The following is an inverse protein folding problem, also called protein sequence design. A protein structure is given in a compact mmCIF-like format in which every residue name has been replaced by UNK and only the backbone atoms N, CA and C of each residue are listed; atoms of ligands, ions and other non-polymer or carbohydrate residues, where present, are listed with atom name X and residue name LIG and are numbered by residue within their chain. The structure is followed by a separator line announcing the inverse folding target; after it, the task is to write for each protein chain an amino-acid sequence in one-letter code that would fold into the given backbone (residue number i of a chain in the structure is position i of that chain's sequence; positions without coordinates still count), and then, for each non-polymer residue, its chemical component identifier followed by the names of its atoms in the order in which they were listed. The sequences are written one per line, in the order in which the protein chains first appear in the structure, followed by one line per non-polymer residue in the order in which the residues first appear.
data_IF_770025394190
#
_entry.id   IF_770025394190
#
_cell.length_a   1.000
_cell.length_b   1.000
_cell.length_c   1.000
_cell.angle_alpha   90.00
_cell.angle_beta   90.00
_cell.angle_gamma   90.00
#
_symmetry.space_group_name_H-M   'P 1'
#
loop_
_entity.id
_entity.type
_entity.pdbx_description
1 polymer ?
2 polymer ?
3 polymer ?
4 non-polymer ?
5 non-polymer ?
6 non-polymer ?
7 water ?
#
loop_
_entity_poly.entity_id
_entity_poly.type
_entity_poly.pdbx_seq_one_letter_code
_entity_poly.pdbx_strand_id
2 'polydeoxyribonucleotide' '(DG)(DG)(DG)(DT)(DT)(DT)(DC)(DC)(DA)(DC)(DT)(DT)(DA)(DT)(DT)(DC)(DA)(DA)(DC)(DA)(DT)(DT)(DT)(DT)(DA)(DG)' ?
3 'polydeoxyribonucleotide' '(DC)(DC)(DT)(DA)(DA)(DA)(DA)(DT)(DG)(DT)(DT)(DG)(DA)(DA)(DT)(DA)(DA)(DG)(DT)(DG)(DG)(DA)(DA)(DA)(DC)(DC)' ?
#
# COMPACT_ATOMS: atom_id res chain seq x y z
N UNK A 6 5.66 21.07 2.17
CA UNK A 6 6.96 21.14 2.83
C UNK A 6 6.91 20.34 4.14
N UNK A 7 5.80 19.61 4.32
CA UNK A 7 5.57 18.82 5.53
C UNK A 7 6.16 17.43 5.35
N UNK A 8 6.72 16.89 6.42
CA UNK A 8 7.22 15.53 6.36
C UNK A 8 6.21 14.58 6.98
N UNK A 9 6.40 13.30 6.70
CA UNK A 9 5.50 12.23 7.10
C UNK A 9 6.15 11.49 8.26
N UNK A 10 5.35 11.19 9.26
CA UNK A 10 5.80 10.35 10.34
C UNK A 10 6.40 9.05 9.77
N UNK A 11 7.53 8.58 10.28
CA UNK A 11 8.19 7.43 9.62
C UNK A 11 7.38 6.14 9.65
N UNK A 12 6.56 5.87 10.70
CA UNK A 12 5.77 4.64 10.68
C UNK A 12 4.59 4.74 9.71
N UNK A 13 4.01 5.92 9.55
CA UNK A 13 2.97 6.13 8.54
C UNK A 13 3.55 5.86 7.17
N UNK A 14 4.79 6.32 6.98
CA UNK A 14 5.46 6.13 5.70
C UNK A 14 5.69 4.64 5.43
N UNK A 15 6.10 3.88 6.44
CA UNK A 15 6.27 2.45 6.23
C UNK A 15 4.95 1.76 5.97
N UNK A 16 3.88 2.14 6.68
CA UNK A 16 2.58 1.57 6.37
C UNK A 16 2.13 1.94 4.97
N UNK A 17 2.40 3.18 4.55
CA UNK A 17 2.02 3.52 3.18
C UNK A 17 2.86 2.78 2.16
N UNK A 18 4.15 2.55 2.45
CA UNK A 18 4.97 1.73 1.59
C UNK A 18 4.52 0.26 1.56
N UNK A 19 4.09 -0.28 2.71
CA UNK A 19 3.54 -1.64 2.67
C UNK A 19 2.35 -1.70 1.74
N UNK A 20 1.57 -0.63 1.66
CA UNK A 20 0.41 -0.60 0.79
C UNK A 20 0.77 -0.41 -0.67
N UNK A 21 1.58 0.62 -0.98
CA UNK A 21 1.74 1.16 -2.35
C UNK A 21 3.18 1.09 -2.90
N UNK A 22 4.16 0.67 -2.10
CA UNK A 22 5.53 0.65 -2.56
C UNK A 22 5.88 -0.60 -3.33
N UNK A 23 7.00 -0.53 -4.05
CA UNK A 23 7.49 -1.64 -4.83
C UNK A 23 9.01 -1.54 -4.95
N UNK A 24 9.68 -2.67 -4.86
CA UNK A 24 11.12 -2.76 -5.06
C UNK A 24 11.42 -3.27 -6.47
N UNK A 25 12.45 -2.71 -7.10
CA UNK A 25 12.75 -2.93 -8.50
C UNK A 25 14.17 -3.40 -8.66
N UNK A 26 14.35 -4.42 -9.51
CA UNK A 26 15.69 -4.89 -9.86
C UNK A 26 15.72 -5.14 -11.36
N UNK A 27 16.43 -4.29 -12.09
CA UNK A 27 16.49 -4.44 -13.53
C UNK A 27 17.78 -5.15 -13.90
N UNK A 28 17.66 -6.17 -14.75
CA UNK A 28 18.85 -6.86 -15.26
C UNK A 28 18.71 -6.84 -16.77
N UNK A 29 19.48 -6.00 -17.44
CA UNK A 29 19.17 -5.54 -18.80
C UNK A 29 20.26 -6.00 -19.73
N UNK A 30 19.87 -6.62 -20.86
CA UNK A 30 20.83 -6.87 -21.94
C UNK A 30 21.50 -5.57 -22.30
N UNK A 31 22.81 -5.55 -22.24
CA UNK A 31 23.53 -4.32 -22.56
C UNK A 31 24.82 -4.69 -23.30
N UNK A 32 24.83 -4.42 -24.61
CA UNK A 32 25.99 -4.67 -25.46
C UNK A 32 27.21 -3.89 -25.05
N UNK A 33 27.07 -2.79 -24.29
CA UNK A 33 28.22 -1.97 -23.94
C UNK A 33 28.80 -2.31 -22.57
N UNK A 34 28.18 -3.25 -21.82
CA UNK A 34 28.68 -3.67 -20.52
C UNK A 34 29.64 -4.84 -20.65
N UNK A 35 30.65 -4.88 -19.77
CA UNK A 35 31.68 -5.91 -19.87
C UNK A 35 31.08 -7.29 -19.74
N UNK A 36 30.08 -7.44 -18.87
CA UNK A 36 29.48 -8.73 -18.61
C UNK A 36 28.24 -8.92 -19.50
N UNK A 37 27.97 -8.00 -20.42
CA UNK A 37 26.80 -8.17 -21.27
C UNK A 37 25.45 -7.79 -20.67
N UNK A 38 25.40 -7.42 -19.39
CA UNK A 38 24.18 -6.98 -18.71
C UNK A 38 24.49 -5.76 -17.87
N UNK A 39 23.61 -4.77 -17.89
CA UNK A 39 23.66 -3.67 -16.90
C UNK A 39 22.48 -3.81 -15.92
N UNK A 40 22.58 -3.16 -14.76
CA UNK A 40 21.61 -3.33 -13.66
C UNK A 40 21.07 -2.00 -13.16
N UNK A 41 19.93 -2.04 -12.48
CA UNK A 41 19.33 -0.89 -11.81
C UNK A 41 18.50 -1.39 -10.63
N UNK A 42 18.71 -0.79 -9.46
CA UNK A 42 18.10 -1.24 -8.23
C UNK A 42 17.25 -0.10 -7.68
N UNK A 43 16.08 -0.40 -7.13
CA UNK A 43 15.31 0.78 -6.75
C UNK A 43 14.08 0.50 -5.93
N UNK A 44 13.45 1.59 -5.49
CA UNK A 44 12.18 1.57 -4.79
C UNK A 44 11.28 2.58 -5.47
N UNK A 45 9.97 2.28 -5.59
CA UNK A 45 9.13 3.28 -6.23
C UNK A 45 7.70 3.19 -5.72
N UNK A 46 6.99 4.31 -5.80
CA UNK A 46 5.57 4.39 -5.50
C UNK A 46 4.90 5.14 -6.67
N UNK A 47 3.85 4.56 -7.22
CA UNK A 47 3.07 5.18 -8.30
C UNK A 47 1.66 5.39 -7.78
N UNK A 48 1.15 6.62 -7.93
CA UNK A 48 -0.16 7.01 -7.43
C UNK A 48 -0.88 7.80 -8.52
N UNK A 49 -2.19 7.94 -8.38
CA UNK A 49 -2.96 8.87 -9.21
C UNK A 49 -2.52 10.30 -8.98
N UNK A 50 -2.50 11.08 -10.07
CA UNK A 50 -2.14 12.49 -10.03
C UNK A 50 -2.71 13.25 -8.85
N UNK A 51 -3.93 12.93 -8.43
CA UNK A 51 -4.58 13.66 -7.35
C UNK A 51 -3.83 13.56 -6.04
N UNK A 52 -2.94 12.57 -5.92
CA UNK A 52 -2.18 12.34 -4.69
C UNK A 52 -0.68 12.59 -4.88
N UNK A 53 -0.34 13.45 -5.85
CA UNK A 53 1.04 13.86 -6.05
C UNK A 53 1.65 14.46 -4.80
N UNK A 54 0.86 15.15 -3.98
CA UNK A 54 1.51 15.81 -2.86
C UNK A 54 2.02 14.81 -1.82
N UNK A 55 1.44 13.59 -1.77
CA UNK A 55 2.02 12.54 -0.94
C UNK A 55 3.45 12.24 -1.39
N UNK A 56 3.65 12.08 -2.71
CA UNK A 56 4.97 11.76 -3.22
C UNK A 56 5.93 12.90 -2.93
N UNK A 57 5.47 14.15 -3.06
CA UNK A 57 6.33 15.27 -2.74
C UNK A 57 6.72 15.26 -1.29
N UNK A 58 5.81 14.82 -0.41
CA UNK A 58 6.12 14.80 1.02
C UNK A 58 7.09 13.69 1.40
N UNK A 59 6.93 12.50 0.80
CA UNK A 59 7.91 11.43 1.00
C UNK A 59 9.27 11.90 0.50
N UNK A 60 9.30 12.46 -0.70
CA UNK A 60 10.55 12.96 -1.24
C UNK A 60 11.22 13.95 -0.28
N UNK A 61 10.44 14.83 0.35
CA UNK A 61 11.11 15.77 1.26
C UNK A 61 11.33 15.15 2.65
N UNK A 62 10.69 14.05 2.99
CA UNK A 62 11.05 13.36 4.23
C UNK A 62 12.42 12.71 4.10
N UNK A 63 12.63 11.97 2.99
CA UNK A 63 13.88 11.26 2.79
C UNK A 63 14.95 12.10 2.14
N UNK A 64 14.55 13.15 1.42
CA UNK A 64 15.44 13.93 0.54
C UNK A 64 16.12 13.08 -0.54
N UNK A 65 15.37 12.13 -1.12
CA UNK A 65 15.86 11.29 -2.23
C UNK A 65 14.66 11.07 -3.16
N UNK A 66 14.95 10.64 -4.37
CA UNK A 66 13.93 10.16 -5.31
C UNK A 66 13.56 11.24 -6.32
N UNK A 67 13.10 10.80 -7.49
CA UNK A 67 12.65 11.69 -8.55
C UNK A 67 11.19 11.42 -8.88
N UNK A 68 10.47 12.48 -9.18
CA UNK A 68 9.02 12.42 -9.46
C UNK A 68 8.82 12.68 -10.94
N UNK A 69 8.03 11.82 -11.61
CA UNK A 69 7.80 11.91 -13.05
C UNK A 69 6.38 11.44 -13.33
N UNK A 70 5.78 11.96 -14.38
CA UNK A 70 4.50 11.45 -14.84
C UNK A 70 4.64 9.96 -15.13
N UNK A 71 3.55 9.23 -14.85
CA UNK A 71 3.45 7.83 -15.25
C UNK A 71 2.15 7.69 -16.05
N UNK A 72 2.20 7.95 -17.37
CA UNK A 72 0.98 7.98 -18.15
C UNK A 72 0.25 9.29 -17.92
N UNK A 73 -1.04 9.35 -18.31
CA UNK A 73 -1.78 10.59 -18.23
C UNK A 73 -2.43 10.82 -16.89
N UNK A 74 -2.62 9.77 -16.09
CA UNK A 74 -3.40 9.91 -14.88
C UNK A 74 -2.65 9.58 -13.61
N UNK A 75 -1.38 9.26 -13.70
CA UNK A 75 -0.61 8.81 -12.53
C UNK A 75 0.76 9.47 -12.54
N UNK A 76 1.47 9.30 -11.43
CA UNK A 76 2.75 9.96 -11.19
C UNK A 76 3.55 9.08 -10.24
N UNK A 77 4.87 8.99 -10.48
CA UNK A 77 5.69 8.09 -9.69
C UNK A 77 6.74 8.86 -8.91
N UNK A 78 7.10 8.33 -7.75
CA UNK A 78 8.35 8.64 -7.05
C UNK A 78 9.26 7.43 -7.18
N UNK A 79 10.44 7.61 -7.78
CA UNK A 79 11.36 6.50 -8.00
C UNK A 79 12.70 6.85 -7.39
N UNK A 80 13.32 5.90 -6.70
CA UNK A 80 14.65 6.06 -6.12
C UNK A 80 15.48 4.94 -6.69
N UNK A 81 16.40 5.27 -7.58
CA UNK A 81 17.35 4.29 -8.10
C UNK A 81 18.79 4.74 -7.98
N UNK A 82 19.06 6.03 -7.76
CA UNK A 82 20.44 6.48 -7.53
C UNK A 82 21.05 5.67 -6.40
N UNK A 83 22.19 5.00 -6.67
CA UNK A 83 22.61 3.92 -5.80
C UNK A 83 22.86 4.41 -4.38
N UNK A 84 23.61 5.52 -4.21
CA UNK A 84 23.89 6.02 -2.87
C UNK A 84 22.64 6.42 -2.10
N UNK A 85 21.60 6.91 -2.80
CA UNK A 85 20.33 7.25 -2.15
C UNK A 85 19.59 6.03 -1.61
N UNK A 86 19.86 4.85 -2.13
CA UNK A 86 19.24 3.63 -1.60
C UNK A 86 19.65 3.36 -0.16
N UNK A 87 20.81 3.86 0.29
CA UNK A 87 21.14 3.79 1.72
C UNK A 87 20.08 4.42 2.61
N UNK A 88 19.46 5.52 2.19
CA UNK A 88 18.36 6.09 2.96
C UNK A 88 17.18 5.13 3.02
N UNK A 89 16.84 4.51 1.90
CA UNK A 89 15.77 3.50 1.88
C UNK A 89 16.09 2.38 2.88
N UNK A 90 17.31 1.86 2.86
CA UNK A 90 17.65 0.77 3.77
C UNK A 90 17.61 1.27 5.20
N UNK A 91 18.26 2.40 5.47
CA UNK A 91 18.21 2.89 6.84
C UNK A 91 16.77 3.10 7.30
N UNK A 92 15.88 3.61 6.44
CA UNK A 92 14.52 3.79 6.91
C UNK A 92 13.86 2.44 7.23
N UNK A 93 13.99 1.45 6.32
CA UNK A 93 13.21 0.21 6.53
C UNK A 93 13.89 -0.71 7.52
N UNK A 94 15.16 -0.46 7.84
CA UNK A 94 15.75 -1.12 9.00
C UNK A 94 15.13 -0.61 10.28
N UNK A 95 14.97 0.72 10.39
CA UNK A 95 14.47 1.33 11.62
C UNK A 95 12.95 1.22 11.77
N UNK A 96 12.20 1.15 10.66
CA UNK A 96 10.73 1.13 10.66
C UNK A 96 10.28 0.05 9.71
N UNK A 97 10.36 -1.21 10.10
CA UNK A 97 10.31 -2.30 9.12
C UNK A 97 8.90 -2.60 8.63
N UNK A 98 8.86 -3.08 7.39
CA UNK A 98 7.67 -3.54 6.71
C UNK A 98 7.11 -4.82 7.34
N UNK A 99 5.83 -5.07 7.06
CA UNK A 99 4.96 -5.98 7.79
C UNK A 99 4.34 -7.00 6.83
N UNK A 100 4.07 -6.58 5.57
CA UNK A 100 3.39 -7.46 4.61
C UNK A 100 4.39 -8.38 3.90
N UNK A 101 3.93 -9.17 2.92
CA UNK A 101 4.89 -9.98 2.18
C UNK A 101 5.94 -9.12 1.50
N UNK A 102 5.66 -7.83 1.35
CA UNK A 102 6.63 -6.95 0.76
C UNK A 102 7.93 -6.91 1.56
N UNK A 103 7.90 -7.23 2.86
CA UNK A 103 9.16 -7.33 3.57
C UNK A 103 10.09 -8.32 2.88
N UNK A 104 9.54 -9.40 2.31
CA UNK A 104 10.43 -10.33 1.62
C UNK A 104 11.07 -9.71 0.39
N UNK A 105 10.32 -8.85 -0.32
CA UNK A 105 10.92 -8.18 -1.46
C UNK A 105 12.02 -7.20 -1.03
N UNK A 106 11.79 -6.48 0.06
CA UNK A 106 12.83 -5.63 0.65
C UNK A 106 14.09 -6.42 1.01
N UNK A 107 13.92 -7.61 1.58
CA UNK A 107 15.08 -8.39 1.93
C UNK A 107 15.87 -8.78 0.71
N UNK A 108 15.19 -9.09 -0.41
CA UNK A 108 15.90 -9.34 -1.68
C UNK A 108 16.58 -8.09 -2.23
N UNK A 109 15.88 -6.95 -2.19
CA UNK A 109 16.50 -5.66 -2.53
C UNK A 109 17.79 -5.41 -1.73
N UNK A 110 17.79 -5.71 -0.43
CA UNK A 110 19.02 -5.60 0.36
C UNK A 110 20.13 -6.54 -0.11
N UNK A 111 19.80 -7.80 -0.39
CA UNK A 111 20.83 -8.69 -0.95
C UNK A 111 21.36 -8.15 -2.26
N UNK A 112 20.47 -7.60 -3.11
CA UNK A 112 20.95 -7.04 -4.36
C UNK A 112 21.81 -5.81 -4.12
N UNK A 113 21.48 -5.02 -3.11
CA UNK A 113 22.31 -3.87 -2.77
C UNK A 113 23.74 -4.30 -2.42
N UNK A 114 23.90 -5.33 -1.57
CA UNK A 114 25.24 -5.80 -1.21
C UNK A 114 26.04 -6.25 -2.42
N UNK A 115 25.42 -7.01 -3.31
CA UNK A 115 26.14 -7.43 -4.50
C UNK A 115 26.64 -6.20 -5.24
N UNK A 116 25.80 -5.17 -5.32
CA UNK A 116 26.20 -4.00 -6.10
C UNK A 116 27.20 -3.14 -5.37
N UNK A 117 27.04 -3.01 -4.05
CA UNK A 117 27.99 -2.24 -3.24
C UNK A 117 29.40 -2.80 -3.34
N UNK A 118 29.54 -4.11 -3.48
CA UNK A 118 30.83 -4.78 -3.66
C UNK A 118 31.31 -4.75 -5.09
N UNK A 119 30.58 -4.09 -6.00
CA UNK A 119 30.92 -4.01 -7.41
C UNK A 119 30.91 -5.38 -8.09
N UNK A 120 30.34 -6.40 -7.46
CA UNK A 120 30.29 -7.74 -8.08
C UNK A 120 29.37 -7.83 -9.30
N UNK A 121 28.38 -6.93 -9.42
CA UNK A 121 27.50 -6.86 -10.59
C UNK A 121 28.23 -6.48 -11.88
N UNK A 122 29.46 -6.04 -11.81
CA UNK A 122 30.30 -5.83 -13.00
C UNK A 122 31.04 -7.10 -13.39
N UNK A 123 30.87 -8.21 -12.64
CA UNK A 123 31.52 -9.48 -12.93
C UNK A 123 30.49 -10.57 -13.21
N UNK A 124 30.95 -11.66 -13.86
CA UNK A 124 30.07 -12.81 -14.09
C UNK A 124 29.33 -13.24 -12.84
N UNK A 125 30.06 -13.45 -11.74
CA UNK A 125 29.47 -14.08 -10.57
C UNK A 125 28.39 -13.21 -9.95
N UNK A 126 28.59 -11.88 -9.96
CA UNK A 126 27.57 -10.98 -9.39
C UNK A 126 26.30 -10.92 -10.23
N UNK A 127 26.44 -10.88 -11.55
CA UNK A 127 25.24 -10.91 -12.37
C UNK A 127 24.46 -12.19 -12.11
N UNK A 128 25.16 -13.33 -11.96
CA UNK A 128 24.45 -14.57 -11.70
C UNK A 128 23.72 -14.51 -10.38
N UNK A 129 24.33 -13.90 -9.36
CA UNK A 129 23.63 -13.79 -8.08
C UNK A 129 22.44 -12.82 -8.18
N UNK A 130 22.59 -11.72 -8.90
CA UNK A 130 21.41 -10.86 -9.07
C UNK A 130 20.27 -11.65 -9.73
N UNK A 131 20.60 -12.49 -10.71
CA UNK A 131 19.55 -13.27 -11.39
C UNK A 131 18.86 -14.17 -10.41
N UNK A 132 19.62 -14.85 -9.53
CA UNK A 132 19.02 -15.70 -8.49
C UNK A 132 18.13 -14.90 -7.54
N UNK A 133 18.56 -13.69 -7.16
CA UNK A 133 17.77 -12.79 -6.33
C UNK A 133 16.50 -12.33 -7.07
N UNK A 134 16.65 -11.87 -8.32
CA UNK A 134 15.49 -11.43 -9.06
C UNK A 134 14.44 -12.54 -9.23
N UNK A 135 14.90 -13.79 -9.37
CA UNK A 135 13.96 -14.91 -9.55
C UNK A 135 12.96 -15.01 -8.43
N UNK A 136 13.32 -14.53 -7.23
CA UNK A 136 12.42 -14.61 -6.09
C UNK A 136 11.66 -13.31 -5.84
N UNK A 137 12.01 -12.24 -6.55
CA UNK A 137 11.45 -10.90 -6.35
C UNK A 137 10.24 -10.65 -7.23
N UNK A 138 9.14 -10.16 -6.66
CA UNK A 138 7.97 -9.75 -7.46
C UNK A 138 7.67 -10.89 -8.46
N UNK A 139 7.52 -10.60 -9.75
CA UNK A 139 7.06 -11.55 -10.77
C UNK A 139 8.18 -12.44 -11.34
N UNK A 140 9.40 -12.32 -10.88
CA UNK A 140 10.38 -13.34 -11.25
C UNK A 140 11.04 -13.09 -12.57
N UNK A 141 11.68 -14.13 -13.08
CA UNK A 141 12.48 -14.00 -14.29
C UNK A 141 11.59 -14.07 -15.49
N UNK A 142 11.91 -13.30 -16.50
CA UNK A 142 11.29 -13.56 -17.79
C UNK A 142 11.79 -14.90 -18.33
N UNK A 143 11.07 -15.46 -19.31
CA UNK A 143 11.56 -16.68 -19.96
C UNK A 143 12.92 -16.40 -20.60
N UNK A 144 13.10 -15.21 -21.17
CA UNK A 144 14.36 -14.93 -21.84
C UNK A 144 15.51 -14.96 -20.85
N UNK A 145 15.33 -14.33 -19.69
CA UNK A 145 16.42 -14.26 -18.76
C UNK A 145 16.65 -15.62 -18.09
N UNK A 146 15.60 -16.39 -17.85
CA UNK A 146 15.83 -17.76 -17.37
C UNK A 146 16.61 -18.56 -18.41
N UNK A 147 16.27 -18.44 -19.68
CA UNK A 147 16.99 -19.26 -20.65
C UNK A 147 18.43 -18.81 -20.83
N UNK A 148 18.75 -17.57 -20.44
CA UNK A 148 20.09 -17.05 -20.57
C UNK A 148 20.98 -17.47 -19.43
N UNK A 149 20.42 -17.96 -18.32
CA UNK A 149 21.20 -18.41 -17.16
C UNK A 149 20.80 -19.85 -16.83
N UNK A 150 21.22 -20.84 -17.69
CA UNK A 150 20.84 -22.24 -17.47
C UNK A 150 21.37 -22.78 -16.18
N UNK A 151 20.52 -22.79 -15.19
CA UNK A 151 20.94 -23.17 -13.85
C UNK A 151 19.63 -23.39 -13.11
N UNK A 152 19.61 -24.35 -12.18
CA UNK A 152 18.43 -24.64 -11.39
C UNK A 152 18.25 -23.51 -10.38
N UNK A 153 17.26 -22.66 -10.57
CA UNK A 153 17.13 -21.43 -9.77
C UNK A 153 15.78 -21.50 -9.05
N UNK A 154 15.81 -21.48 -7.73
CA UNK A 154 14.60 -21.48 -6.93
C UNK A 154 13.83 -20.16 -7.07
N UNK A 155 12.50 -20.26 -7.10
CA UNK A 155 11.66 -19.07 -7.05
C UNK A 155 10.93 -18.92 -5.73
N UNK A 156 11.29 -19.71 -4.72
CA UNK A 156 10.52 -19.81 -3.49
C UNK A 156 11.14 -18.96 -2.38
N UNK A 157 10.30 -18.38 -1.55
CA UNK A 157 10.80 -17.63 -0.41
C UNK A 157 9.97 -17.93 0.81
N UNK A 158 10.52 -17.63 1.98
CA UNK A 158 9.71 -17.80 3.17
C UNK A 158 8.66 -16.69 3.23
N UNK A 159 7.47 -17.06 3.67
CA UNK A 159 6.39 -16.11 3.86
C UNK A 159 6.67 -15.25 5.07
N UNK A 160 6.19 -14.05 5.05
CA UNK A 160 6.38 -13.15 6.19
C UNK A 160 5.18 -13.31 7.09
N UNK A 161 5.40 -13.31 8.40
CA UNK A 161 4.30 -13.44 9.34
C UNK A 161 4.59 -12.47 10.48
N UNK A 162 3.97 -11.30 10.44
CA UNK A 162 4.26 -10.25 11.40
C UNK A 162 2.98 -9.55 11.75
N UNK A 163 2.95 -8.99 12.93
CA UNK A 163 1.82 -8.26 13.47
C UNK A 163 1.96 -6.77 13.19
N UNK A 164 0.83 -6.09 13.15
CA UNK A 164 0.73 -4.64 13.01
C UNK A 164 1.50 -4.01 14.17
N UNK A 165 2.46 -3.15 13.92
CA UNK A 165 3.35 -2.72 15.01
C UNK A 165 2.75 -1.62 15.84
N UNK A 166 1.84 -0.83 15.26
CA UNK A 166 1.33 0.32 15.97
C UNK A 166 0.31 0.97 15.04
N UNK A 167 -0.40 1.96 15.56
CA UNK A 167 -1.48 2.59 14.82
C UNK A 167 -1.01 3.58 13.78
N UNK A 168 0.21 4.10 13.92
CA UNK A 168 0.77 4.91 12.85
C UNK A 168 0.92 4.09 11.58
N UNK A 169 1.56 2.90 11.70
CA UNK A 169 1.62 2.00 10.55
C UNK A 169 0.24 1.79 9.97
N UNK A 170 -0.79 1.67 10.83
CA UNK A 170 -2.13 1.40 10.31
C UNK A 170 -2.68 2.62 9.53
N UNK A 171 -2.44 3.83 10.05
CA UNK A 171 -2.90 5.00 9.32
C UNK A 171 -2.24 5.09 7.95
N UNK A 172 -0.95 4.74 7.87
CA UNK A 172 -0.27 4.75 6.60
C UNK A 172 -0.78 3.68 5.66
N UNK A 173 -0.99 2.46 6.17
CA UNK A 173 -1.51 1.38 5.35
C UNK A 173 -2.91 1.66 4.86
N UNK A 174 -3.75 2.22 5.75
CA UNK A 174 -5.14 2.57 5.40
C UNK A 174 -5.18 3.71 4.40
N UNK A 175 -4.29 4.68 4.55
CA UNK A 175 -4.16 5.69 3.51
C UNK A 175 -3.97 5.06 2.13
N UNK A 176 -3.30 3.91 2.05
CA UNK A 176 -3.18 3.21 0.80
C UNK A 176 -4.39 2.39 0.42
N UNK A 177 -4.72 1.38 1.24
CA UNK A 177 -5.65 0.33 0.92
C UNK A 177 -7.03 0.49 1.55
N UNK A 178 -7.23 1.51 2.37
CA UNK A 178 -8.48 1.64 3.09
C UNK A 178 -9.56 2.33 2.28
N UNK A 179 -10.82 2.13 2.68
CA UNK A 179 -11.93 2.67 1.92
C UNK A 179 -13.05 3.01 2.87
N UNK A 180 -13.57 4.24 2.81
CA UNK A 180 -14.65 4.67 3.69
C UNK A 180 -15.86 5.02 2.84
N UNK A 181 -17.02 4.39 3.08
CA UNK A 181 -18.12 4.88 2.27
C UNK A 181 -19.46 4.87 3.01
N UNK A 182 -20.39 5.61 2.42
CA UNK A 182 -21.78 5.73 2.82
C UNK A 182 -22.56 4.82 1.88
N UNK A 183 -23.03 3.73 2.39
CA UNK A 183 -23.77 2.75 1.61
C UNK A 183 -25.27 3.01 1.82
N UNK A 184 -25.96 3.42 0.75
CA UNK A 184 -27.40 3.72 0.80
C UNK A 184 -28.18 2.47 0.38
N UNK A 185 -28.85 1.84 1.33
CA UNK A 185 -29.50 0.56 1.12
C UNK A 185 -31.00 0.80 0.92
N UNK A 186 -31.53 0.42 -0.25
CA UNK A 186 -32.97 0.46 -0.46
C UNK A 186 -33.66 -0.43 0.56
N UNK A 187 -34.62 0.13 1.32
CA UNK A 187 -35.11 -0.55 2.52
C UNK A 187 -36.64 -0.53 2.58
N UNK A 188 -37.18 -1.41 3.43
CA UNK A 188 -38.59 -1.30 3.81
C UNK A 188 -38.80 -0.38 5.00
N UNK A 189 -37.74 0.30 5.45
CA UNK A 189 -37.91 1.28 6.52
C UNK A 189 -38.92 2.34 6.10
N UNK A 190 -39.46 3.03 7.12
CA UNK A 190 -40.37 4.14 6.86
C UNK A 190 -39.79 5.05 5.78
N UNK A 191 -38.57 5.51 5.99
CA UNK A 191 -37.96 6.44 5.04
C UNK A 191 -37.51 5.78 3.74
N UNK A 192 -37.46 4.46 3.66
CA UNK A 192 -37.16 3.75 2.42
C UNK A 192 -35.69 3.65 2.01
N UNK A 193 -34.77 4.22 2.78
CA UNK A 193 -33.34 4.18 2.47
C UNK A 193 -32.62 4.05 3.80
N UNK A 194 -31.89 2.95 3.98
CA UNK A 194 -31.08 2.73 5.16
C UNK A 194 -29.66 3.24 4.89
N UNK A 195 -29.11 4.01 5.82
CA UNK A 195 -27.75 4.50 5.75
C UNK A 195 -26.83 3.53 6.48
N UNK A 196 -25.84 3.00 5.77
CA UNK A 196 -24.85 2.09 6.36
C UNK A 196 -23.48 2.67 6.11
N UNK A 197 -22.73 2.93 7.17
CA UNK A 197 -21.33 3.30 7.01
C UNK A 197 -20.49 2.03 6.99
N UNK A 198 -19.56 1.95 6.03
CA UNK A 198 -18.71 0.78 5.79
C UNK A 198 -17.25 1.23 5.76
N UNK A 199 -16.41 0.56 6.55
CA UNK A 199 -14.94 0.70 6.46
C UNK A 199 -14.42 -0.60 5.87
N UNK A 200 -13.52 -0.50 4.88
CA UNK A 200 -13.05 -1.70 4.20
C UNK A 200 -11.56 -1.63 3.96
N UNK A 201 -10.88 -2.75 4.12
CA UNK A 201 -9.50 -2.85 3.66
C UNK A 201 -9.43 -4.07 2.79
N UNK A 202 -8.76 -3.95 1.67
CA UNK A 202 -8.70 -5.00 0.69
C UNK A 202 -7.26 -5.44 0.48
N UNK A 203 -7.03 -6.75 0.32
CA UNK A 203 -5.68 -7.29 0.18
C UNK A 203 -5.75 -8.66 -0.50
N UNK A 204 -4.68 -9.00 -1.19
CA UNK A 204 -4.55 -10.33 -1.74
C UNK A 204 -4.38 -11.36 -0.63
N UNK A 205 -4.74 -12.61 -0.96
CA UNK A 205 -4.78 -13.65 0.06
C UNK A 205 -3.40 -14.06 0.57
N UNK A 206 -2.30 -13.78 -0.15
CA UNK A 206 -0.97 -13.97 0.42
C UNK A 206 -0.76 -13.21 1.75
N UNK A 207 -1.59 -12.27 2.09
CA UNK A 207 -1.48 -11.68 3.41
C UNK A 207 -2.72 -11.92 4.27
N UNK A 208 -3.29 -13.13 4.18
CA UNK A 208 -4.47 -13.45 4.98
C UNK A 208 -4.16 -13.32 6.45
N UNK A 209 -2.94 -13.68 6.88
CA UNK A 209 -2.65 -13.65 8.29
C UNK A 209 -2.80 -12.26 8.85
N UNK A 210 -2.05 -11.32 8.28
CA UNK A 210 -2.17 -9.91 8.60
C UNK A 210 -3.63 -9.43 8.59
N UNK A 211 -4.33 -9.69 7.49
CA UNK A 211 -5.74 -9.31 7.40
C UNK A 211 -6.55 -9.87 8.58
N UNK A 212 -6.44 -11.18 8.83
CA UNK A 212 -7.25 -11.81 9.89
C UNK A 212 -6.97 -11.14 11.22
N UNK A 213 -5.76 -10.69 11.41
CA UNK A 213 -5.36 -10.08 12.67
C UNK A 213 -6.02 -8.71 12.90
N UNK A 214 -6.42 -8.01 11.82
CA UNK A 214 -7.08 -6.73 12.00
C UNK A 214 -8.31 -6.87 12.88
N UNK A 215 -9.00 -8.02 12.81
CA UNK A 215 -10.17 -8.19 13.66
C UNK A 215 -9.75 -8.08 15.11
N UNK A 216 -8.65 -8.73 15.47
CA UNK A 216 -8.19 -8.67 16.85
C UNK A 216 -7.56 -7.31 17.16
N UNK A 217 -6.78 -6.78 16.22
CA UNK A 217 -6.10 -5.52 16.45
C UNK A 217 -7.09 -4.40 16.66
N UNK A 218 -8.16 -4.37 15.88
CA UNK A 218 -9.14 -3.31 16.01
C UNK A 218 -10.35 -3.73 16.84
N UNK A 219 -10.44 -5.00 17.23
CA UNK A 219 -11.53 -5.50 18.04
C UNK A 219 -12.90 -5.45 17.40
N UNK A 220 -12.96 -5.48 16.08
CA UNK A 220 -14.23 -5.50 15.37
C UNK A 220 -13.97 -6.01 13.96
N UNK A 221 -15.07 -6.18 13.20
CA UNK A 221 -14.99 -6.50 11.78
C UNK A 221 -15.08 -7.98 11.46
N UNK A 222 -15.13 -8.26 10.16
CA UNK A 222 -15.09 -9.61 9.63
C UNK A 222 -14.34 -9.58 8.29
N UNK A 223 -13.98 -10.78 7.81
CA UNK A 223 -13.21 -10.97 6.60
C UNK A 223 -14.05 -11.76 5.63
N UNK A 224 -14.11 -11.30 4.38
CA UNK A 224 -14.72 -12.05 3.28
C UNK A 224 -13.64 -12.39 2.27
N UNK A 225 -13.87 -13.47 1.53
CA UNK A 225 -13.10 -13.79 0.33
C UNK A 225 -13.91 -13.47 -0.92
N UNK A 226 -13.21 -13.04 -1.96
CA UNK A 226 -13.80 -12.76 -3.27
C UNK A 226 -13.01 -13.51 -4.33
N UNK A 227 -13.70 -13.85 -5.44
CA UNK A 227 -13.16 -14.57 -6.60
C UNK A 227 -13.60 -13.86 -7.88
N UNK A 228 -12.64 -13.63 -8.78
CA UNK A 228 -12.90 -13.05 -10.10
C UNK A 228 -12.12 -13.94 -11.06
N UNK A 229 -12.83 -14.90 -11.67
CA UNK A 229 -12.15 -15.92 -12.45
C UNK A 229 -11.09 -16.60 -11.59
N UNK A 230 -9.83 -16.49 -11.98
CA UNK A 230 -8.77 -17.16 -11.23
C UNK A 230 -8.21 -16.34 -10.06
N UNK A 231 -8.65 -15.10 -9.85
CA UNK A 231 -8.02 -14.20 -8.88
C UNK A 231 -8.80 -14.17 -7.58
N UNK A 232 -8.09 -13.98 -6.47
CA UNK A 232 -8.71 -14.05 -5.16
C UNK A 232 -8.19 -12.92 -4.30
N UNK A 233 -9.05 -12.36 -3.45
CA UNK A 233 -8.59 -11.34 -2.53
C UNK A 233 -9.52 -11.37 -1.33
N UNK A 234 -9.13 -10.60 -0.28
CA UNK A 234 -9.89 -10.47 0.96
C UNK A 234 -10.36 -9.03 1.18
N UNK A 235 -11.56 -8.88 1.77
CA UNK A 235 -11.99 -7.64 2.42
C UNK A 235 -12.00 -7.89 3.91
N UNK A 236 -11.37 -7.02 4.66
CA UNK A 236 -11.76 -6.76 6.04
C UNK A 236 -12.82 -5.67 6.01
N UNK A 237 -13.92 -5.86 6.72
CA UNK A 237 -14.96 -4.82 6.76
C UNK A 237 -15.45 -4.60 8.18
N UNK A 238 -15.84 -3.35 8.44
CA UNK A 238 -16.64 -3.03 9.61
C UNK A 238 -17.93 -2.39 9.13
N UNK A 239 -19.07 -2.93 9.60
CA UNK A 239 -20.36 -2.35 9.30
C UNK A 239 -21.18 -1.99 10.53
N UNK A 240 -20.81 -2.45 11.73
CA UNK A 240 -21.62 -2.13 12.90
C UNK A 240 -21.35 -0.70 13.32
N UNK A 241 -22.42 0.11 13.45
CA UNK A 241 -22.16 1.53 13.65
C UNK A 241 -21.43 1.77 14.95
N UNK A 242 -21.67 0.93 15.95
CA UNK A 242 -21.05 1.12 17.26
C UNK A 242 -19.54 0.99 17.16
N UNK A 243 -19.07 -0.02 16.42
CA UNK A 243 -17.65 -0.22 16.18
C UNK A 243 -17.08 0.91 15.33
N UNK A 244 -17.79 1.30 14.26
CA UNK A 244 -17.34 2.44 13.46
C UNK A 244 -17.12 3.65 14.34
N UNK A 245 -18.11 3.95 15.18
CA UNK A 245 -18.08 5.23 15.88
C UNK A 245 -17.15 5.20 17.08
N UNK A 246 -17.03 4.06 17.75
CA UNK A 246 -16.21 3.96 18.95
C UNK A 246 -14.82 3.40 18.72
N UNK A 247 -14.61 2.62 17.65
CA UNK A 247 -13.29 2.01 17.43
C UNK A 247 -12.58 2.55 16.20
N UNK A 248 -13.23 2.59 15.03
CA UNK A 248 -12.51 2.99 13.83
C UNK A 248 -12.25 4.48 13.81
N UNK A 249 -13.31 5.27 13.93
CA UNK A 249 -13.16 6.72 13.86
C UNK A 249 -12.10 7.24 14.83
N UNK A 250 -12.11 6.86 16.13
CA UNK A 250 -11.09 7.40 17.04
C UNK A 250 -9.67 7.03 16.62
N UNK A 251 -9.46 5.85 16.07
CA UNK A 251 -8.12 5.48 15.59
C UNK A 251 -7.58 6.52 14.62
N UNK A 252 -8.39 6.86 13.61
CA UNK A 252 -7.87 7.72 12.55
C UNK A 252 -7.98 9.20 12.87
N UNK A 253 -8.76 9.60 13.88
CA UNK A 253 -8.60 10.97 14.35
C UNK A 253 -7.25 11.13 15.04
N UNK A 254 -6.82 10.14 15.81
CA UNK A 254 -5.57 10.20 16.55
C UNK A 254 -4.37 9.92 15.67
N UNK A 255 -4.54 9.16 14.61
CA UNK A 255 -3.45 8.79 13.69
C UNK A 255 -3.90 9.17 12.30
N UNK A 256 -3.46 10.34 11.85
CA UNK A 256 -4.08 11.07 10.74
C UNK A 256 -3.70 10.51 9.36
N UNK A 257 -4.71 10.26 8.53
CA UNK A 257 -4.55 9.73 7.19
C UNK A 257 -3.83 10.76 6.34
N UNK A 258 -3.25 10.29 5.24
CA UNK A 258 -2.62 11.19 4.28
C UNK A 258 -3.34 11.05 2.93
N UNK A 259 -3.20 12.09 2.10
CA UNK A 259 -3.75 12.04 0.76
C UNK A 259 -5.21 12.46 0.74
N UNK A 260 -5.81 12.38 -0.44
CA UNK A 260 -7.21 12.77 -0.51
C UNK A 260 -8.07 11.78 0.25
N UNK A 261 -7.58 10.57 0.54
CA UNK A 261 -8.38 9.71 1.40
C UNK A 261 -8.75 10.39 2.73
N UNK A 262 -7.92 11.31 3.21
CA UNK A 262 -8.22 12.06 4.44
C UNK A 262 -9.55 12.79 4.32
N UNK A 263 -9.81 13.39 3.16
CA UNK A 263 -11.03 14.17 3.00
C UNK A 263 -12.25 13.25 2.97
N UNK A 264 -12.10 12.06 2.41
CA UNK A 264 -13.19 11.11 2.45
C UNK A 264 -13.46 10.67 3.87
N UNK A 265 -12.40 10.49 4.66
CA UNK A 265 -12.60 10.13 6.07
C UNK A 265 -13.33 11.22 6.82
N UNK A 266 -12.91 12.46 6.63
CA UNK A 266 -13.58 13.58 7.31
C UNK A 266 -15.04 13.65 6.91
N UNK A 267 -15.35 13.46 5.62
CA UNK A 267 -16.75 13.50 5.19
C UNK A 267 -17.53 12.34 5.81
N UNK A 268 -16.95 11.14 5.77
CA UNK A 268 -17.51 9.98 6.47
C UNK A 268 -17.83 10.30 7.93
N UNK A 269 -16.93 11.03 8.60
CA UNK A 269 -17.13 11.36 10.02
C UNK A 269 -18.32 12.32 10.21
N UNK A 270 -18.51 13.28 9.30
CA UNK A 270 -19.75 14.08 9.25
C UNK A 270 -20.98 13.18 9.30
N UNK A 271 -21.06 12.20 8.40
CA UNK A 271 -22.25 11.35 8.36
C UNK A 271 -22.37 10.54 9.63
N UNK A 272 -21.25 10.15 10.22
CA UNK A 272 -21.27 9.46 11.51
C UNK A 272 -21.94 10.35 12.56
N UNK A 273 -21.55 11.62 12.61
CA UNK A 273 -22.17 12.55 13.56
C UNK A 273 -23.70 12.61 13.36
N UNK A 274 -24.15 12.73 12.11
CA UNK A 274 -25.58 12.79 11.85
C UNK A 274 -26.29 11.53 12.30
N UNK A 275 -25.67 10.37 12.08
CA UNK A 275 -26.30 9.11 12.49
C UNK A 275 -26.38 9.06 14.01
N UNK A 276 -25.31 9.52 14.69
CA UNK A 276 -25.30 9.50 16.15
C UNK A 276 -26.42 10.36 16.73
N UNK A 277 -26.78 11.44 16.02
CA UNK A 277 -27.92 12.29 16.34
C UNK A 277 -29.25 11.76 15.80
N UNK A 278 -29.27 10.60 15.14
CA UNK A 278 -30.46 10.03 14.54
C UNK A 278 -31.04 10.90 13.44
N UNK A 279 -30.30 11.91 12.99
CA UNK A 279 -30.74 12.72 11.87
C UNK A 279 -30.76 11.96 10.55
N UNK A 280 -30.19 10.74 10.50
CA UNK A 280 -30.28 9.91 9.29
C UNK A 280 -31.69 9.40 9.08
N UNK A 281 -32.54 9.52 10.08
CA UNK A 281 -33.94 9.12 9.96
C UNK A 281 -34.87 10.29 9.68
N UNK A 282 -34.32 11.45 9.33
CA UNK A 282 -35.13 12.59 8.94
C UNK A 282 -34.86 12.91 7.48
N UNK A 283 -35.84 13.56 6.83
CA UNK A 283 -35.67 13.91 5.42
C UNK A 283 -34.56 14.92 5.26
N UNK A 284 -34.47 15.89 6.17
CA UNK A 284 -33.42 16.90 6.02
C UNK A 284 -32.04 16.25 6.18
N UNK A 285 -31.93 15.30 7.11
CA UNK A 285 -30.73 14.52 7.29
C UNK A 285 -30.31 13.71 6.07
N UNK A 286 -31.13 12.72 5.68
CA UNK A 286 -30.81 11.90 4.53
C UNK A 286 -30.44 12.74 3.31
N UNK A 287 -31.10 13.89 3.15
CA UNK A 287 -30.74 14.78 2.05
C UNK A 287 -29.30 15.23 2.17
N UNK A 288 -28.88 15.63 3.36
CA UNK A 288 -27.50 16.09 3.54
C UNK A 288 -26.52 14.93 3.38
N UNK A 289 -26.78 13.80 4.02
CA UNK A 289 -25.98 12.59 3.82
C UNK A 289 -25.83 12.30 2.33
N UNK A 290 -26.92 12.36 1.57
CA UNK A 290 -26.82 12.09 0.14
C UNK A 290 -25.87 13.06 -0.54
N UNK A 291 -25.95 14.36 -0.19
CA UNK A 291 -25.05 15.34 -0.77
C UNK A 291 -23.60 15.02 -0.39
N UNK A 292 -23.35 14.74 0.88
CA UNK A 292 -21.99 14.41 1.29
C UNK A 292 -21.48 13.21 0.51
N UNK A 293 -22.30 12.18 0.35
CA UNK A 293 -21.86 10.98 -0.35
C UNK A 293 -21.52 11.29 -1.80
N UNK A 294 -22.30 12.15 -2.44
CA UNK A 294 -22.03 12.47 -3.84
C UNK A 294 -20.65 13.06 -4.04
N UNK A 295 -20.11 13.69 -3.00
CA UNK A 295 -18.82 14.36 -3.14
C UNK A 295 -17.66 13.55 -2.61
N UNK A 296 -17.89 12.29 -2.23
CA UNK A 296 -16.85 11.42 -1.71
C UNK A 296 -16.36 10.49 -2.81
N UNK A 297 -15.16 9.94 -2.59
CA UNK A 297 -14.60 8.82 -3.36
C UNK A 297 -14.65 9.19 -4.85
N UNK A 298 -15.22 8.36 -5.73
CA UNK A 298 -15.13 8.62 -7.16
C UNK A 298 -15.82 9.91 -7.58
N UNK A 299 -16.75 10.42 -6.78
CA UNK A 299 -17.42 11.65 -7.08
C UNK A 299 -16.73 12.92 -6.60
N UNK A 300 -15.65 12.80 -5.86
CA UNK A 300 -14.97 14.00 -5.42
C UNK A 300 -14.49 14.73 -6.66
#
# INVERSE_FOLDING_TARGET
MASSRRESINPWILTGFADAEGSFLLRIRNNNKSSVGYSTELGFQITLHNKDKSILENIQSTWKVGVIANSGDNAVSLKVTRFEDLKVIIDHFEKYPLITQKLGDYKLFKQAFSVMENKEHLKENGIKELVRIKAKLNWGLTDELKKAFPENISKERSLINKNIPNFKWLAGFTSGEGHFRVNLIKSKSKLGVQVQLVFTITQHIKDKNLMNSLITYLGCGYIYEFNKSEFSWLDFRVTKFSDINDKIIPVFQENTLIGVKLEDFEDWCKVAKLIEEKKHLTESGLDEIKKIKLNMNKGR
#
